data_IF_266479574262
#
_entry.id   IF_266479574262
#
_cell.length_a   1.000
_cell.length_b   1.000
_cell.length_c   1.000
_cell.angle_alpha   90.00
_cell.angle_beta   90.00
_cell.angle_gamma   90.00
#
_symmetry.space_group_name_H-M   'P 1'
#
loop_
_entity.id
_entity.type
_entity.pdbx_description
1 polymer ?
#
# COMPACT_ATOMS: atom_id res chain seq x y z
N UNK A 1 40.58 77.01 9.97
CA UNK A 1 39.96 76.47 11.17
C UNK A 1 38.77 75.81 10.07
N UNK A 2 38.60 74.71 9.48
CA UNK A 2 37.75 74.23 8.89
C UNK A 2 37.67 72.58 9.04
N UNK A 3 36.30 72.03 9.62
CA UNK A 3 36.33 70.81 10.11
C UNK A 3 36.02 69.87 8.98
N UNK A 4 36.93 68.83 9.48
CA UNK A 4 36.50 67.18 9.08
C UNK A 4 35.12 66.74 9.23
N UNK A 5 34.28 66.16 8.29
CA UNK A 5 33.30 65.12 8.26
C UNK A 5 33.71 63.92 7.94
N UNK A 6 34.00 62.90 8.47
CA UNK A 6 33.85 61.40 8.30
C UNK A 6 32.51 60.54 8.04
N UNK A 7 32.66 59.82 6.98
CA UNK A 7 31.40 59.66 6.49
C UNK A 7 31.33 57.72 7.29
N UNK A 8 30.65 57.43 8.36
CA UNK A 8 30.39 56.43 8.76
C UNK A 8 29.93 55.41 7.54
N UNK A 9 30.23 54.40 7.46
CA UNK A 9 29.71 53.51 6.35
C UNK A 9 29.46 52.22 7.49
N UNK A 10 28.15 51.91 7.65
CA UNK A 10 27.52 51.12 8.00
C UNK A 10 27.57 49.64 7.86
N UNK A 11 28.45 48.93 8.02
CA UNK A 11 28.73 47.47 6.69
C UNK A 11 27.44 46.54 7.26
N UNK A 12 26.62 45.95 6.63
CA UNK A 12 25.97 45.02 7.06
C UNK A 12 26.31 43.50 7.10
N UNK A 13 26.53 43.12 8.71
CA UNK A 13 26.80 42.07 8.74
C UNK A 13 25.82 40.83 8.28
N UNK A 14 25.77 40.06 7.56
CA UNK A 14 24.46 39.03 6.65
C UNK A 14 24.80 37.82 7.81
N UNK A 15 24.30 37.48 9.28
CA UNK A 15 24.32 36.13 9.55
C UNK A 15 23.86 35.31 8.62
N UNK A 16 24.29 34.38 8.06
CA UNK A 16 24.47 32.90 7.18
C UNK A 16 24.08 32.01 8.15
N UNK A 17 22.01 31.67 8.21
CA UNK A 17 22.06 30.98 8.99
C UNK A 17 22.18 29.71 8.17
N UNK A 18 22.39 28.92 9.08
CA UNK A 18 22.84 27.15 8.83
C UNK A 18 21.48 27.14 8.67
N UNK A 19 20.25 27.10 7.59
CA UNK A 19 19.24 26.01 7.72
C UNK A 19 19.82 24.13 8.05
N UNK A 20 19.60 23.69 9.17
CA UNK A 20 19.23 22.04 9.07
C UNK A 20 18.60 21.73 7.63
N UNK A 21 19.77 21.18 6.71
CA UNK A 21 18.69 20.96 5.64
C UNK A 21 17.89 19.48 6.34
N UNK A 22 16.94 19.32 5.79
CA UNK A 22 15.63 18.83 5.55
C UNK A 22 16.80 17.49 4.84
N UNK A 23 16.78 16.36 5.62
CA UNK A 23 17.39 15.21 4.22
C UNK A 23 16.03 15.00 3.30
N UNK A 24 16.98 15.53 1.96
CA UNK A 24 16.79 15.73 1.03
C UNK A 24 16.48 14.41 -0.13
N UNK A 25 14.85 14.18 -0.36
CA UNK A 25 13.50 13.64 -0.68
C UNK A 25 14.71 12.49 -1.98
N UNK A 26 14.67 11.27 -2.19
CA UNK A 26 15.00 10.52 -3.34
C UNK A 26 15.00 11.58 -4.72
N UNK A 27 15.16 11.30 -5.68
CA UNK A 27 14.72 12.63 -6.47
C UNK A 27 13.23 11.38 -7.54
N UNK A 28 11.84 11.91 -7.98
CA UNK A 28 10.56 11.22 -8.24
C UNK A 28 11.25 10.61 -9.51
N UNK A 29 11.22 9.45 -10.03
CA UNK A 29 11.47 8.72 -11.39
C UNK A 29 11.81 7.69 -11.57
N UNK A 30 12.13 7.02 -10.60
CA UNK A 30 12.95 5.34 -11.14
C UNK A 30 12.27 4.27 -11.08
N UNK A 31 11.11 4.70 -10.01
CA UNK A 31 9.74 3.44 -9.90
C UNK A 31 8.81 3.51 -11.18
N UNK A 32 8.53 2.17 -11.50
CA UNK A 32 8.05 1.85 -12.98
C UNK A 32 6.16 2.25 -12.57
N UNK A 33 5.82 3.32 -13.73
CA UNK A 33 5.09 4.02 -13.55
C UNK A 33 3.38 2.78 -13.50
N UNK A 34 3.39 1.91 -13.73
CA UNK A 34 2.76 0.87 -14.15
C UNK A 34 2.61 0.57 -12.08
N UNK A 35 3.16 0.67 -11.18
CA UNK A 35 3.56 -0.11 -10.24
C UNK A 35 3.00 1.41 -9.28
N UNK A 36 3.70 2.19 -9.81
CA UNK A 36 2.55 3.97 -8.91
C UNK A 36 2.11 4.41 -9.98
N UNK A 37 1.01 4.31 -10.35
CA UNK A 37 0.27 5.14 -11.55
C UNK A 37 -0.69 6.06 -10.99
N UNK A 38 -0.52 6.90 -11.86
CA UNK A 38 -0.68 8.26 -11.86
C UNK A 38 -2.61 7.77 -11.87
N UNK A 39 -3.65 8.52 -11.46
CA UNK A 39 -4.90 8.95 -11.63
C UNK A 39 -5.29 9.41 -12.93
N UNK A 40 -6.10 8.34 -13.90
CA UNK A 40 -5.80 8.78 -15.12
C UNK A 40 -7.43 8.50 -15.75
N UNK A 41 -8.50 8.25 -14.99
CA UNK A 41 -10.01 8.40 -15.40
C UNK A 41 -11.16 8.48 -13.68
N UNK A 42 -12.13 8.35 -14.18
CA UNK A 42 -13.12 8.38 -13.06
C UNK A 42 -14.22 7.64 -13.41
N UNK A 43 -14.58 6.98 -12.46
CA UNK A 43 -15.96 6.23 -12.89
C UNK A 43 -17.25 6.91 -12.47
N UNK A 44 -17.97 6.69 -13.57
CA UNK A 44 -19.34 7.68 -13.64
C UNK A 44 -20.13 7.72 -11.71
N UNK A 45 -20.51 8.91 -11.85
CA UNK A 45 -21.28 9.51 -10.40
C UNK A 45 -22.53 8.16 -10.28
N UNK A 46 -22.09 7.69 -8.95
CA UNK A 46 -23.29 6.57 -8.22
C UNK A 46 -24.46 7.49 -7.95
N UNK A 47 -25.64 7.00 -8.38
CA UNK A 47 -26.81 7.20 -8.43
C UNK A 47 -27.75 7.79 -6.20
N UNK A 48 -27.80 8.63 -5.74
CA UNK A 48 -27.64 9.29 -4.29
C UNK A 48 -28.35 8.33 -3.63
N UNK A 49 -29.50 7.50 -4.21
CA UNK A 49 -29.74 6.22 -3.16
C UNK A 49 -29.50 5.63 -2.38
N UNK A 50 -29.94 4.93 -1.16
CA UNK A 50 -28.83 4.42 -0.48
C UNK A 50 -29.02 2.63 -0.89
N UNK A 51 -27.49 2.58 -1.08
CA UNK A 51 -27.00 1.00 -1.17
C UNK A 51 -26.96 -0.37 -0.30
N UNK A 52 -27.47 -1.18 -0.40
CA UNK A 52 -27.66 -2.28 0.07
C UNK A 52 -26.39 -3.53 0.04
N UNK A 53 -25.64 -4.56 0.08
CA UNK A 53 -25.28 -5.58 0.21
C UNK A 53 -25.80 -6.79 0.61
N UNK A 54 -25.93 -8.08 -0.23
CA UNK A 54 -26.36 -9.21 0.13
C UNK A 54 -25.80 -9.38 1.60
N UNK A 55 -26.83 -9.96 2.21
CA UNK A 55 -26.50 -10.73 3.74
C UNK A 55 -26.42 -9.61 4.51
N UNK A 56 -26.43 -8.56 4.08
CA UNK A 56 -26.19 -6.93 5.18
C UNK A 56 -27.81 -6.63 5.74
N UNK A 57 -27.32 -5.99 6.92
CA UNK A 57 -28.62 -5.29 7.31
C UNK A 57 -28.58 -4.32 6.98
N UNK A 58 -27.15 -3.54 7.54
CA UNK A 58 -27.10 -2.37 6.73
C UNK A 58 -27.19 -1.11 5.65
N UNK A 59 -27.67 -0.03 5.41
CA UNK A 59 -27.68 0.51 4.27
C UNK A 59 -26.84 2.01 4.23
N UNK A 60 -26.10 2.33 3.09
CA UNK A 60 -25.45 3.55 3.25
C UNK A 60 -25.78 4.31 1.80
N UNK A 61 -25.47 5.57 1.42
CA UNK A 61 -25.70 6.22 0.68
C UNK A 61 -24.36 6.32 0.09
N UNK A 62 -24.28 6.85 -1.50
CA UNK A 62 -22.76 6.37 -2.05
C UNK A 62 -22.07 7.65 -1.05
N UNK A 63 -22.15 9.00 -0.90
CA UNK A 63 -21.72 9.48 0.15
C UNK A 63 -20.89 9.30 1.39
N UNK A 64 -21.96 8.53 2.65
CA UNK A 64 -21.34 7.73 3.15
C UNK A 64 -20.67 6.74 2.92
N UNK A 65 -20.60 5.94 1.83
CA UNK A 65 -19.21 4.91 1.62
C UNK A 65 -18.21 5.92 1.14
N UNK A 66 -18.46 6.63 0.25
CA UNK A 66 -16.96 7.41 0.25
C UNK A 66 -16.74 8.54 1.44
N UNK A 67 -16.84 8.56 2.18
CA UNK A 67 -16.40 9.12 3.50
C UNK A 67 -15.30 8.62 4.61
N UNK A 68 -14.38 9.45 4.31
CA UNK A 68 -12.73 8.54 4.57
C UNK A 68 -12.71 8.13 5.98
N UNK A 69 -13.94 9.59 6.18
CA UNK A 69 -13.39 9.65 8.16
C UNK A 69 -14.78 8.74 8.88
N UNK A 70 -15.36 8.17 7.95
CA UNK A 70 -16.62 7.02 8.42
C UNK A 70 -17.03 6.35 7.55
N UNK A 71 -16.16 5.51 7.25
CA UNK A 71 -16.32 4.26 6.18
C UNK A 71 -17.24 3.63 6.46
N UNK A 72 -18.46 2.79 5.81
CA UNK A 72 -19.00 1.56 6.03
C UNK A 72 -18.65 0.59 6.52
N UNK A 73 -19.37 -0.53 7.96
CA UNK A 73 -19.51 -1.40 8.05
C UNK A 73 -20.85 -1.85 7.85
N UNK A 74 -20.35 -2.89 6.56
CA UNK A 74 -21.54 -4.08 6.16
C UNK A 74 -21.92 -4.95 6.93
N UNK A 75 -20.74 -5.42 7.52
CA UNK A 75 -20.90 -6.40 8.35
C UNK A 75 -20.17 -6.56 9.76
N UNK A 76 -21.29 -5.18 10.49
CA UNK A 76 -20.33 -5.48 11.73
C UNK A 76 -20.07 -6.88 13.09
N UNK A 77 -20.74 -7.82 12.68
CA UNK A 77 -20.78 -9.03 13.19
C UNK A 77 -19.78 -10.25 12.93
N UNK A 78 -19.03 -9.79 11.41
CA UNK A 78 -18.34 -10.97 11.10
C UNK A 78 -17.02 -10.66 11.51
N UNK A 79 -16.72 -9.67 12.43
CA UNK A 79 -15.57 -9.71 13.43
C UNK A 79 -15.56 -9.10 14.99
N UNK A 80 -14.67 -9.05 15.68
CA UNK A 80 -14.80 -8.28 17.14
C UNK A 80 -14.69 -6.95 16.69
N UNK A 81 -15.56 -6.69 18.07
CA UNK A 81 -15.93 -4.74 17.92
C UNK A 81 -14.55 -4.04 17.60
N UNK A 82 -14.71 -3.50 16.26
CA UNK A 82 -13.53 -2.57 16.02
C UNK A 82 -13.18 -1.19 16.73
N UNK A 83 -12.37 -0.80 16.90
CA UNK A 83 -11.55 0.55 17.82
C UNK A 83 -12.03 1.53 17.25
N UNK A 84 -12.47 2.69 17.95
CA UNK A 84 -13.06 4.02 17.38
C UNK A 84 -12.36 4.31 16.10
N UNK A 85 -11.04 4.03 16.05
CA UNK A 85 -9.75 4.71 15.07
C UNK A 85 -10.15 4.21 13.53
N UNK A 86 -10.25 2.67 13.88
CA UNK A 86 -10.71 1.76 12.49
C UNK A 86 -12.30 2.16 12.13
N UNK A 87 -12.99 2.72 12.51
CA UNK A 87 -14.07 2.97 12.22
C UNK A 87 -14.31 4.30 12.02
N UNK A 88 -13.71 5.76 12.70
CA UNK A 88 -14.24 6.75 12.48
C UNK A 88 -12.59 7.27 12.88
N UNK A 89 -12.28 8.06 11.70
CA UNK A 89 -11.02 9.25 12.02
C UNK A 89 -11.48 10.86 13.01
N UNK A 90 -10.45 11.44 13.12
CA UNK A 90 -10.25 12.75 13.84
C UNK A 90 -9.41 13.54 12.58
N UNK A 91 -9.74 14.70 13.45
CA UNK A 91 -8.75 15.40 12.90
C UNK A 91 -8.43 15.36 11.47
N UNK A 92 -6.52 15.27 11.21
CA UNK A 92 -6.22 14.80 10.02
C UNK A 92 -6.11 13.02 10.04
N UNK A 93 -6.41 12.07 10.82
CA UNK A 93 -6.13 11.31 10.90
C UNK A 93 -7.38 10.82 10.60
N UNK A 94 -7.43 9.90 8.90
CA UNK A 94 -8.67 9.17 8.41
C UNK A 94 -8.94 7.70 9.42
N UNK A 95 -10.06 7.45 8.81
CA UNK A 95 -10.45 5.86 9.67
C UNK A 95 -9.61 4.58 8.71
N UNK A 96 -9.20 4.00 9.70
CA UNK A 96 -8.34 2.70 9.07
C UNK A 96 -9.03 2.01 8.29
N UNK A 97 -10.47 1.57 8.64
CA UNK A 97 -11.22 1.02 7.06
C UNK A 97 -11.21 1.38 6.19
N UNK A 98 -11.26 2.64 6.05
CA UNK A 98 -11.34 3.54 4.98
C UNK A 98 -10.66 2.86 3.35
N UNK A 99 -9.49 2.43 4.06
CA UNK A 99 -8.29 1.77 2.83
C UNK A 99 -8.23 0.69 3.16
N UNK A 100 -7.83 0.10 4.72
CA UNK A 100 -7.73 -1.06 4.83
C UNK A 100 -9.14 -2.42 4.85
N UNK A 101 -10.51 -1.63 4.89
CA UNK A 101 -11.22 -2.10 4.79
C UNK A 101 -11.59 -2.68 6.30
N UNK A 102 -13.17 -2.78 6.57
CA UNK A 102 -13.34 -3.51 7.82
C UNK A 102 -13.21 -5.06 7.89
N UNK A 103 -12.79 -5.87 7.04
CA UNK A 103 -12.14 -7.12 6.82
C UNK A 103 -10.18 -7.29 6.55
N UNK A 104 -10.06 -5.46 6.87
CA UNK A 104 -8.69 -5.84 7.13
C UNK A 104 -8.16 -6.32 5.62
N UNK A 105 -8.42 -6.90 5.30
CA UNK A 105 -7.67 -6.97 3.55
C UNK A 105 -7.52 -6.33 2.04
N UNK A 106 -7.67 -4.93 2.80
CA UNK A 106 -7.53 -3.60 2.01
C UNK A 106 -8.05 -3.91 0.50
N UNK A 107 -7.56 -2.68 -0.58
CA UNK A 107 -7.72 -3.00 -2.02
C UNK A 107 -6.22 -2.68 -2.11
N UNK A 108 -5.79 -2.99 -3.49
CA UNK A 108 -4.81 -2.84 -3.76
C UNK A 108 -3.92 -1.64 -4.11
N UNK A 109 -4.21 -0.70 -3.80
CA UNK A 109 -3.86 0.74 -3.45
C UNK A 109 -3.23 0.75 -2.00
N UNK A 110 -4.06 0.09 -1.09
CA UNK A 110 -3.76 -0.08 0.48
C UNK A 110 -3.08 -1.66 0.53
N UNK A 111 -2.19 -1.25 1.92
CA UNK A 111 -1.65 -3.13 2.36
C UNK A 111 -3.28 -3.68 2.64
N UNK A 112 -3.17 -5.29 2.35
CA UNK A 112 -3.53 -6.12 3.07
C UNK A 112 -2.68 -6.00 4.75
N UNK A 113 -3.91 -5.98 5.94
CA UNK A 113 -3.39 -6.10 7.03
C UNK A 113 -3.49 -7.21 7.96
N UNK A 114 -4.31 -8.01 7.49
CA UNK A 114 -4.57 -9.91 8.17
C UNK A 114 -3.03 -10.14 7.89
N UNK A 115 -3.18 -11.53 8.59
CA UNK A 115 -1.92 -12.26 9.37
C UNK A 115 -0.43 -11.63 9.69
N UNK A 116 -0.47 -10.47 9.61
CA UNK A 116 0.55 -9.54 10.45
C UNK A 116 0.38 -9.24 12.15
N UNK A 117 1.32 -9.44 12.68
CA UNK A 117 1.59 -9.19 14.06
C UNK A 117 1.00 -7.72 14.28
N UNK A 118 0.46 -7.73 15.49
CA UNK A 118 0.16 -6.52 16.10
C UNK A 118 1.27 -5.48 16.34
N UNK A 119 2.79 -6.21 16.68
CA UNK A 119 4.08 -5.57 16.49
C UNK A 119 4.34 -5.16 15.40
N UNK A 120 4.50 -5.54 14.29
CA UNK A 120 4.86 -5.21 13.36
C UNK A 120 4.24 -4.11 12.36
N UNK A 121 2.57 -4.24 12.96
CA UNK A 121 1.72 -3.28 12.36
C UNK A 121 2.66 -2.11 12.84
N UNK A 122 2.41 -1.82 14.10
CA UNK A 122 2.86 -0.39 15.26
C UNK A 122 4.35 -0.03 14.63
N UNK A 123 5.44 -1.37 14.27
CA UNK A 123 6.36 -0.58 13.82
C UNK A 123 6.38 -0.27 12.15
N UNK A 124 5.56 -0.68 11.52
CA UNK A 124 5.38 0.04 10.09
C UNK A 124 4.78 1.45 10.46
N UNK A 125 3.66 1.79 11.06
CA UNK A 125 3.19 2.74 11.89
C UNK A 125 3.93 4.09 12.64
N UNK A 126 5.25 3.57 13.20
CA UNK A 126 6.14 4.43 13.63
C UNK A 126 7.40 4.91 12.65
N UNK A 127 7.41 4.02 11.46
CA UNK A 127 8.24 3.88 10.27
C UNK A 127 7.78 5.26 9.58
N UNK A 128 6.46 5.70 9.18
CA UNK A 128 5.60 6.29 8.68
C UNK A 128 5.82 7.85 9.26
N UNK A 129 5.08 7.22 10.55
CA UNK A 129 5.46 8.72 11.83
C UNK A 129 6.41 9.31 11.69
N UNK A 130 7.58 8.82 11.52
CA UNK A 130 9.37 9.22 11.25
C UNK A 130 9.62 9.71 10.13
N UNK A 131 8.82 8.91 9.07
CA UNK A 131 9.35 9.04 7.34
C UNK A 131 10.28 8.35 7.11
N UNK A 132 10.90 7.47 7.85
CA UNK A 132 11.83 6.21 7.31
C UNK A 132 10.74 5.10 6.73
N UNK A 133 9.93 5.44 6.75
CA UNK A 133 8.97 4.74 5.38
C UNK A 133 8.31 5.80 4.50
N UNK A 134 8.34 5.96 3.45
CA UNK A 134 7.78 7.13 2.86
C UNK A 134 6.18 6.67 1.93
N UNK A 135 5.40 6.82 2.33
CA UNK A 135 3.84 6.70 1.15
C UNK A 135 3.80 8.56 0.91
N UNK A 136 3.51 8.32 -0.70
CA UNK A 136 3.82 9.67 -1.22
C UNK A 136 2.09 10.17 -0.95
N UNK A 137 1.09 9.25 -0.66
CA UNK A 137 0.00 9.51 -0.86
C UNK A 137 -1.09 10.17 0.39
N UNK A 138 -0.83 9.45 1.65
CA UNK A 138 -1.53 9.48 2.97
C UNK A 138 -1.17 8.76 4.04
N UNK A 139 -0.30 7.71 4.55
CA UNK A 139 0.02 6.71 5.22
C UNK A 139 1.01 7.74 6.45
N UNK A 140 1.96 8.54 5.78
CA UNK A 140 2.88 9.39 6.87
C UNK A 140 1.84 10.59 7.24
N UNK A 141 0.66 11.33 6.63
CA UNK A 141 0.02 12.37 7.41
C UNK A 141 -0.83 11.58 8.55
N UNK A 142 -1.33 10.71 8.14
CA UNK A 142 -2.56 9.50 8.90
C UNK A 142 -1.80 9.38 10.38
N UNK A 143 -0.39 8.83 10.07
CA UNK A 143 0.41 8.35 11.41
C UNK A 143 0.89 9.67 11.98
N UNK A 144 1.18 10.58 11.23
CA UNK A 144 1.41 11.44 12.24
C UNK A 144 0.31 12.60 13.18
N UNK A 145 -1.07 12.23 12.72
CA UNK A 145 -2.01 12.72 13.17
C UNK A 145 -2.75 11.22 14.27
N UNK A 146 -2.69 10.55 14.41
CA UNK A 146 -2.18 9.14 15.24
C UNK A 146 -1.58 9.50 16.70
N UNK A 147 -2.75 8.75 17.53
CA UNK A 147 -1.66 8.62 18.90
C UNK A 147 -1.71 7.17 19.20
N UNK A 148 0.12 6.86 20.19
CA UNK A 148 0.35 5.73 19.80
C UNK A 148 -0.93 4.57 20.54
N UNK A 149 -1.85 4.82 21.32
CA UNK A 149 -2.72 3.91 21.61
C UNK A 149 -3.77 3.69 20.53
N UNK A 150 -4.31 4.44 19.82
CA UNK A 150 -5.01 4.29 18.79
C UNK A 150 -4.02 3.39 17.70
N UNK A 151 -3.04 3.48 17.43
CA UNK A 151 -1.89 2.86 16.94
C UNK A 151 -2.13 1.37 17.17
N UNK A 152 -1.93 1.01 18.70
CA UNK A 152 -1.62 0.07 19.17
C UNK A 152 -3.31 -0.64 19.00
N UNK A 153 -4.04 -0.22 19.50
CA UNK A 153 -5.70 -0.32 19.35
C UNK A 153 -6.14 -1.47 18.12
N UNK A 154 -5.85 -0.39 16.46
CA UNK A 154 -5.99 -0.61 15.68
C UNK A 154 -5.08 -1.77 15.28
N UNK A 155 -3.61 -1.51 15.57
CA UNK A 155 -2.92 -2.83 15.17
C UNK A 155 -3.13 -4.15 15.79
N UNK A 156 -3.37 -4.51 17.34
CA UNK A 156 -3.82 -5.68 18.02
C UNK A 156 -5.23 -5.96 17.30
N UNK A 157 -6.42 -5.24 17.08
CA UNK A 157 -7.43 -5.53 16.38
C UNK A 157 -7.64 -6.11 14.43
N UNK A 158 -6.63 -5.41 13.78
CA UNK A 158 -6.37 -6.23 12.64
C UNK A 158 -5.32 -7.28 12.95
N UNK A 159 -4.24 -7.48 13.38
CA UNK A 159 -3.75 -8.79 13.69
C UNK A 159 -4.71 -9.92 14.17
N UNK A 160 -5.84 -9.72 15.23
CA UNK A 160 -6.86 -10.69 14.91
C UNK A 160 -7.53 -11.24 13.93
N UNK A 161 -7.49 -10.46 12.95
CA UNK A 161 -8.50 -10.64 11.67
C UNK A 161 -7.59 -11.93 10.71
N UNK A 162 -8.46 -12.81 10.70
CA UNK A 162 -8.08 -14.12 9.43
C UNK A 162 -7.93 -13.96 8.46
N UNK A 163 -6.71 -13.60 7.87
CA UNK A 163 -6.18 -13.83 6.67
C UNK A 163 -6.73 -14.77 5.69
N UNK A 164 -7.55 -14.14 4.64
CA UNK A 164 -7.88 -15.15 3.98
C UNK A 164 -7.53 -14.94 2.31
N UNK A 165 -8.08 -15.85 1.04
CA UNK A 165 -7.49 -15.63 -0.41
C UNK A 165 -8.39 -14.61 -0.72
N UNK A 166 -7.41 -13.09 -1.30
CA UNK A 166 -8.12 -11.87 -1.45
C UNK A 166 -8.09 -11.62 -3.11
N UNK A 167 -6.72 -12.00 -3.55
CA UNK A 167 -6.70 -11.93 -5.19
C UNK A 167 -6.32 -13.02 -5.67
N UNK A 168 -6.79 -13.29 -6.91
CA UNK A 168 -6.24 -14.53 -7.65
C UNK A 168 -5.99 -13.79 -8.71
N UNK A 169 -5.08 -14.65 -8.87
CA UNK A 169 -3.61 -14.33 -9.82
C UNK A 169 -3.86 -15.10 -11.22
N UNK A 170 -3.59 -14.10 -12.29
CA UNK A 170 -3.92 -14.63 -13.98
C UNK A 170 -2.85 -14.59 -14.78
N UNK A 171 -2.04 -15.85 -15.45
CA UNK A 171 -1.23 -15.58 -15.92
C UNK A 171 -2.03 -15.18 -17.56
N UNK A 172 -1.73 -13.85 -18.27
CA UNK A 172 -1.95 -13.46 -19.44
C UNK A 172 -1.11 -12.93 -20.26
N UNK A 173 -1.46 -12.99 -21.31
CA UNK A 173 -0.43 -12.00 -22.24
C UNK A 173 -1.77 -10.73 -22.66
N UNK A 174 -2.72 -10.51 -22.25
CA UNK A 174 -3.22 -8.99 -22.81
C UNK A 174 -4.39 -9.26 -21.30
N UNK A 175 -5.14 -7.99 -20.89
CA UNK A 175 -6.16 -7.89 -20.02
C UNK A 175 -7.41 -6.94 -21.04
N UNK A 176 -8.03 -6.41 -20.12
CA UNK A 176 -9.09 -6.04 -20.91
C UNK A 176 -8.54 -4.13 -20.41
N UNK A 177 -8.65 -3.33 -21.45
CA UNK A 177 -8.23 -1.84 -20.83
C UNK A 177 -8.58 -1.43 -19.62
N UNK A 178 -7.76 -0.64 -19.22
CA UNK A 178 -7.81 -0.38 -17.67
C UNK A 178 -7.71 1.03 -17.49
N UNK A 179 -7.90 1.74 -16.58
CA UNK A 179 -8.27 3.24 -16.21
C UNK A 179 -7.82 3.27 -14.51
N UNK A 180 -6.92 4.13 -14.06
CA UNK A 180 -6.70 4.50 -12.60
C UNK A 180 -7.68 5.77 -11.90
N UNK A 181 -8.54 5.10 -10.94
CA UNK A 181 -10.06 6.15 -10.25
C UNK A 181 -8.90 6.91 -9.69
N UNK A 182 -10.28 7.49 -8.97
CA UNK A 182 -9.57 8.59 -7.95
C UNK A 182 -9.38 8.39 -6.37
N UNK A 183 -9.61 6.93 -6.39
CA UNK A 183 -9.38 6.13 -5.28
C UNK A 183 -7.48 5.50 -5.50
N UNK A 184 -7.25 6.03 -6.37
CA UNK A 184 -5.86 5.27 -7.19
C UNK A 184 -6.25 3.69 -7.40
N UNK A 185 -7.17 2.76 -7.02
CA UNK A 185 -7.17 1.62 -7.77
C UNK A 185 -7.84 1.59 -9.07
N UNK A 186 -7.71 0.52 -9.80
CA UNK A 186 -8.01 0.48 -10.86
C UNK A 186 -8.94 -0.31 -11.60
N UNK A 187 -9.46 0.22 -13.03
CA UNK A 187 -10.53 -0.40 -13.00
C UNK A 187 -10.66 -0.65 -14.58
N UNK A 188 -11.51 -1.81 -14.71
CA UNK A 188 -11.84 -1.83 -16.08
C UNK A 188 -12.54 -0.64 -17.24
N UNK A 189 -12.26 -0.41 -17.92
CA UNK A 189 -12.40 0.78 -19.15
C UNK A 189 -14.21 0.20 -19.91
N UNK A 190 -14.91 0.98 -19.66
CA UNK A 190 -16.32 0.53 -19.90
C UNK A 190 -16.89 0.61 -21.47
N UNK A 191 -16.02 1.43 -22.38
CA UNK A 191 -15.31 1.23 -23.74
C UNK A 191 -14.66 -0.11 -23.83
N UNK A 192 -14.27 -1.11 -23.67
CA UNK A 192 -13.91 -2.29 -23.58
C UNK A 192 -12.46 -2.21 -24.71
N UNK A 193 -12.02 -3.35 -25.21
CA UNK A 193 -10.77 -3.45 -25.88
C UNK A 193 -9.60 -4.14 -24.69
N UNK A 194 -8.82 -4.41 -25.37
CA UNK A 194 -7.39 -4.83 -24.62
C UNK A 194 -6.33 -4.17 -24.47
N UNK A 195 -5.41 -4.65 -23.59
CA UNK A 195 -3.96 -3.91 -23.41
C UNK A 195 -2.83 -5.45 -23.47
N UNK A 196 -1.97 -5.00 -23.48
CA UNK A 196 -1.22 -6.03 -23.17
C UNK A 196 -0.51 -6.06 -21.45
N UNK A 197 -0.56 -7.70 -21.55
CA UNK A 197 -0.23 -7.43 -19.84
C UNK A 197 1.90 -6.98 -19.94
N UNK A 198 2.45 -7.36 -20.83
CA UNK A 198 3.52 -6.88 -20.99
C UNK A 198 4.34 -7.36 -19.29
N UNK A 199 5.66 -6.63 -19.38
CA UNK A 199 6.21 -7.15 -17.60
C UNK A 199 5.47 -6.22 -16.66
N UNK A 200 4.43 -6.28 -16.84
CA UNK A 200 3.37 -5.43 -15.63
C UNK A 200 2.53 -6.24 -14.54
N UNK A 201 2.45 -6.02 -14.00
CA UNK A 201 1.18 -6.48 -13.01
C UNK A 201 -0.08 -5.36 -12.94
N UNK A 202 -1.43 -6.13 -13.42
CA UNK A 202 -2.47 -5.42 -13.62
C UNK A 202 -3.74 -6.31 -13.03
N UNK A 203 -3.77 -5.08 -11.89
CA UNK A 203 -4.71 -5.63 -10.86
C UNK A 203 -5.97 -4.76 -11.03
N UNK A 204 -7.46 -5.56 -10.87
CA UNK A 204 -8.72 -5.56 -11.18
C UNK A 204 -9.60 -5.88 -10.24
N UNK A 205 -10.86 -5.10 -9.34
CA UNK A 205 -11.74 -5.65 -8.85
C UNK A 205 -12.02 -6.98 -9.64
N UNK A 206 -12.52 -8.39 -8.67
CA UNK A 206 -13.73 -9.20 -9.48
C UNK A 206 -14.66 -9.09 -9.73
N UNK A 207 -15.33 -7.88 -9.10
CA UNK A 207 -16.75 -6.89 -9.09
C UNK A 207 -16.81 -5.12 -8.70
N UNK A 208 -16.49 -4.60 -9.85
CA UNK A 208 -16.33 -3.08 -9.84
C UNK A 208 -17.29 -2.53 -8.93
N UNK A 209 -18.70 -2.67 -8.98
CA UNK A 209 -19.66 -2.18 -7.99
C UNK A 209 -19.54 -3.18 -6.87
N UNK A 210 -19.37 -4.23 -5.98
CA UNK A 210 -18.52 -4.22 -5.06
C UNK A 210 -17.65 -3.86 -4.38
N UNK A 211 -16.66 -3.64 -5.26
CA UNK A 211 -15.16 -2.96 -4.70
C UNK A 211 -15.81 -1.09 -4.55
N UNK A 212 -16.70 -0.81 -5.41
CA UNK A 212 -16.87 0.62 -5.04
C UNK A 212 -17.80 0.95 -3.95
N UNK A 213 -18.73 -0.38 -3.54
CA UNK A 213 -19.46 -0.36 -2.18
C UNK A 213 -18.22 -0.80 -0.85
N UNK A 214 -16.93 -1.29 -1.36
CA UNK A 214 -16.32 -1.62 -0.03
C UNK A 214 -16.89 -2.97 0.47
N UNK A 215 -17.06 -3.96 -0.48
CA UNK A 215 -17.81 -4.95 -0.08
C UNK A 215 -16.41 -6.02 0.55
N UNK A 216 -16.62 -6.60 1.98
CA UNK A 216 -15.60 -7.09 2.44
C UNK A 216 -15.39 -8.74 2.19
N UNK A 217 -16.97 -9.10 1.00
CA UNK A 217 -16.97 -10.18 0.14
C UNK A 217 -16.16 -10.55 -1.29
N UNK A 218 -15.64 -9.08 -2.11
CA UNK A 218 -15.06 -9.15 -2.96
C UNK A 218 -13.81 -8.79 -3.47
N UNK A 219 -13.23 -9.93 -3.59
CA UNK A 219 -11.51 -9.76 -3.81
C UNK A 219 -11.15 -9.21 -5.56
N UNK A 220 -10.09 -9.46 -5.76
CA UNK A 220 -9.12 -9.11 -6.67
C UNK A 220 -8.66 -9.53 -7.94
N UNK A 221 -8.10 -9.93 -8.96
CA UNK A 221 -7.63 -10.92 -10.26
C UNK A 221 -6.91 -9.64 -10.42
N UNK A 222 -5.35 -10.26 -10.39
CA UNK A 222 -4.41 -9.51 -10.73
C UNK A 222 -3.56 -10.43 -11.83
N UNK A 223 -3.40 -9.67 -13.11
CA UNK A 223 -3.02 -10.19 -14.01
C UNK A 223 -1.59 -10.05 -14.24
N UNK A 224 -0.96 -11.13 -14.70
CA UNK A 224 0.61 -11.08 -14.53
C UNK A 224 1.06 -11.80 -16.10
N UNK A 225 2.19 -11.59 -16.09
CA UNK A 225 2.85 -12.02 -17.50
C UNK A 225 3.03 -13.33 -17.04
N UNK A 226 3.09 -14.49 -18.50
CA UNK A 226 2.72 -15.70 -18.66
C UNK A 226 4.20 -16.42 -18.22
N UNK A 227 3.99 -17.51 -17.30
CA UNK A 227 5.74 -17.74 -16.38
C UNK A 227 6.03 -17.47 -15.32
N UNK A 228 5.20 -15.87 -15.14
CA UNK A 228 5.58 -14.89 -14.09
C UNK A 228 5.73 -15.92 -12.43
N UNK A 229 4.79 -16.60 -12.19
CA UNK A 229 4.00 -17.59 -11.38
C UNK A 229 5.34 -18.87 -11.19
N UNK A 230 5.91 -19.53 -12.21
CA UNK A 230 6.71 -20.13 -11.87
C UNK A 230 8.04 -19.35 -12.00
N UNK A 231 8.77 -18.73 -12.58
CA UNK A 231 10.05 -17.92 -12.44
C UNK A 231 9.90 -17.68 -10.85
N UNK A 232 9.09 -16.93 -10.19
CA UNK A 232 8.84 -16.69 -8.93
C UNK A 232 9.00 -16.93 -8.12
N UNK A 233 8.63 -18.33 -7.94
CA UNK A 233 8.45 -19.86 -7.29
C UNK A 233 10.11 -20.09 -7.38
N UNK A 234 10.64 -20.09 -8.58
CA UNK A 234 12.56 -20.55 -8.45
C UNK A 234 13.06 -20.08 -7.90
N UNK A 235 12.45 -18.07 -8.45
CA UNK A 235 13.22 -17.24 -7.26
C UNK A 235 13.84 -17.68 -5.45
N UNK A 236 12.07 -16.90 -5.25
CA UNK A 236 12.12 -17.45 -3.84
C UNK A 236 12.13 -18.47 -3.34
N UNK A 237 12.68 -20.15 -3.71
CA UNK A 237 13.12 -20.95 -3.33
C UNK A 237 14.89 -21.18 -3.22
N UNK A 238 15.02 -20.48 -4.23
CA UNK A 238 16.82 -21.06 -4.44
C UNK A 238 17.63 -19.67 -4.56
N UNK A 239 16.79 -18.42 -4.92
CA UNK A 239 17.76 -16.87 -4.70
C UNK A 239 17.94 -16.62 -5.70
N UNK A 240 18.01 -17.80 -7.06
CA UNK A 240 18.23 -16.88 -8.40
C UNK A 240 19.73 -17.10 -8.54
N UNK A 241 20.34 -18.25 -7.79
CA UNK A 241 21.83 -18.13 -8.62
C UNK A 241 22.73 -16.54 -7.99
N UNK A 242 22.30 -16.41 -6.82
CA UNK A 242 22.65 -14.81 -6.03
C UNK A 242 22.12 -13.67 -6.57
N UNK A 243 21.03 -13.71 -7.43
CA UNK A 243 19.80 -12.73 -7.72
C UNK A 243 19.33 -12.00 -6.17
N UNK A 244 19.19 -12.95 -5.21
CA UNK A 244 18.54 -12.80 -4.13
C UNK A 244 19.10 -13.91 -3.08
N UNK A 245 18.26 -13.91 -1.89
CA UNK A 245 18.38 -14.98 -1.48
C UNK A 245 17.04 -15.97 -1.15
N UNK A 246 17.12 -16.94 -0.70
CA UNK A 246 15.84 -18.05 -0.70
C UNK A 246 14.94 -17.46 0.65
N UNK A 247 13.57 -16.79 0.16
CA UNK A 247 13.00 -15.98 0.88
C UNK A 247 12.15 -16.89 2.92
N UNK A 248 12.18 -18.06 1.89
CA UNK A 248 11.63 -18.93 3.39
C UNK A 248 12.54 -18.94 4.50
N UNK A 249 13.47 -18.43 4.11
CA UNK A 249 15.30 -18.49 5.11
C UNK A 249 14.90 -16.91 6.82
N UNK A 250 13.91 -16.37 5.91
CA UNK A 250 13.59 -15.35 6.86
C UNK A 250 12.05 -15.12 6.95
N UNK A 251 11.21 -15.25 5.94
CA UNK A 251 9.45 -15.29 5.97
C UNK A 251 9.16 -16.41 6.21
N UNK A 252 9.93 -17.34 6.75
CA UNK A 252 8.90 -18.82 7.12
C UNK A 252 8.73 -19.58 6.38
N UNK A 253 8.17 -21.07 6.43
CA UNK A 253 7.74 -22.01 5.87
C UNK A 253 6.75 -21.49 5.57
N UNK A 254 6.70 -21.68 4.14
CA UNK A 254 5.22 -21.34 2.47
C UNK A 254 5.20 -19.94 2.49
N UNK A 255 6.40 -18.94 3.01
CA UNK A 255 6.04 -17.56 3.14
C UNK A 255 4.96 -17.05 4.25
N UNK A 256 4.80 -17.93 5.13
CA UNK A 256 3.73 -16.93 6.11
C UNK A 256 4.35 -16.14 7.41
N UNK A 257 5.42 -15.77 7.07
CA UNK A 257 6.38 -14.92 8.30
C UNK A 257 6.75 -15.49 9.42
N UNK A 258 7.62 -14.95 10.52
CA UNK A 258 8.58 -15.34 11.61
C UNK A 258 8.77 -14.86 12.33
N UNK A 259 8.19 -14.49 13.35
CA UNK A 259 8.14 -13.39 14.64
C UNK A 259 7.83 -12.01 13.89
N UNK A 260 8.42 -11.16 13.83
CA UNK A 260 7.71 -10.11 13.37
C UNK A 260 8.51 -9.51 12.16
N UNK A 261 9.09 -10.68 10.90
CA UNK A 261 9.08 -11.11 9.88
C UNK A 261 7.98 -11.23 9.30
N UNK A 262 7.27 -10.20 8.39
CA UNK A 262 5.76 -10.52 7.86
C UNK A 262 5.89 -11.70 6.81
N UNK A 263 4.19 -12.05 6.60
CA UNK A 263 3.86 -12.81 5.47
C UNK A 263 3.99 -12.40 4.38
N UNK A 264 4.28 -13.12 3.50
CA UNK A 264 3.96 -12.79 2.14
C UNK A 264 2.72 -13.38 1.48
N UNK A 265 2.60 -14.67 1.57
CA UNK A 265 1.90 -15.73 1.24
C UNK A 265 0.46 -15.00 1.13
N UNK A 266 -0.28 -14.68 -0.41
CA UNK A 266 -1.08 -13.86 -0.66
C UNK A 266 -1.23 -12.71 -0.15
N UNK A 267 -0.29 -11.57 -0.18
CA UNK A 267 -0.30 -10.63 -0.08
C UNK A 267 -0.63 -9.79 -1.44
N UNK A 268 -1.45 -8.46 -1.67
CA UNK A 268 -1.68 -8.61 -2.93
C UNK A 268 -0.15 -8.09 -4.32
N UNK A 269 0.13 -8.34 -5.07
CA UNK A 269 0.94 -8.46 -5.49
C UNK A 269 1.85 -7.33 -5.94
N UNK A 270 0.72 -6.30 -6.28
CA UNK A 270 1.22 -4.69 -7.02
C UNK A 270 1.60 -3.94 -5.56
N UNK A 271 1.40 -4.38 -4.82
CA UNK A 271 1.60 -4.13 -3.25
C UNK A 271 3.31 -4.62 -3.09
N UNK A 272 3.01 -5.53 -3.22
CA UNK A 272 4.73 -6.54 -2.50
C UNK A 272 5.79 -5.48 -3.83
N UNK A 273 5.34 -6.10 -5.16
CA UNK A 273 6.24 -5.18 -6.06
C UNK A 273 6.47 -3.94 -5.57
N UNK A 274 5.43 -2.51 -5.48
CA UNK A 274 5.50 -1.41 -4.47
C UNK A 274 6.84 -1.51 -3.64
N UNK A 275 6.67 -2.96 -2.52
CA UNK A 275 7.48 -2.61 -1.18
C UNK A 275 8.96 -2.97 -2.34
N UNK A 276 9.55 -3.97 -2.46
CA UNK A 276 10.55 -4.14 -3.34
C UNK A 276 11.31 -3.21 -4.25
N UNK A 277 10.44 -2.24 -4.83
CA UNK A 277 11.16 -1.15 -5.48
C UNK A 277 11.60 -0.34 -4.45
N UNK A 278 11.05 0.18 -3.37
CA UNK A 278 10.95 1.08 -2.21
C UNK A 278 11.64 1.00 -1.16
N UNK A 279 12.29 -0.38 -0.98
CA UNK A 279 14.10 -1.01 -0.57
C UNK A 279 14.93 -1.04 -1.51
N UNK A 280 14.60 -1.56 -3.04
CA UNK A 280 15.51 -1.55 -3.54
C UNK A 280 15.97 0.18 -3.67
N UNK A 281 15.11 1.18 -3.22
CA UNK A 281 15.62 2.56 -3.99
C UNK A 281 16.04 3.01 -2.62
N UNK A 282 15.62 2.68 -1.35
CA UNK A 282 16.34 3.43 0.09
C UNK A 282 15.07 4.00 0.64
N UNK A 283 13.59 4.61 -0.33
CA UNK A 283 12.13 4.96 0.49
C UNK A 283 11.66 4.65 1.13
N UNK A 284 11.82 3.15 1.96
CA UNK A 284 11.63 2.50 2.77
C UNK A 284 13.00 2.17 3.22
N UNK A 285 12.90 2.68 4.56
CA UNK A 285 14.40 2.58 5.10
C UNK A 285 14.56 2.29 6.92
N UNK A 286 13.21 2.04 6.86
CA UNK A 286 13.24 1.93 8.90
C UNK A 286 13.84 1.00 9.12
N UNK A 287 14.03 0.59 10.55
CA UNK A 287 14.81 -0.69 11.37
C UNK A 287 15.16 -1.56 10.74
N UNK A 288 13.82 -2.97 10.73
CA UNK A 288 14.00 -4.01 10.19
C UNK A 288 14.34 -3.62 8.68
N UNK A 289 13.66 -2.64 7.53
CA UNK A 289 13.81 -2.65 5.97
C UNK A 289 15.19 -2.36 5.79
N UNK A 290 16.70 -2.64 6.72
CA UNK A 290 17.88 -2.81 6.34
C UNK A 290 18.31 -3.86 5.91
N UNK A 291 17.07 -5.23 6.51
CA UNK A 291 17.63 -6.58 6.18
C UNK A 291 16.86 -6.71 4.66
N UNK A 292 15.90 -6.02 3.96
CA UNK A 292 15.29 -6.24 2.60
C UNK A 292 16.74 -5.77 1.65
N UNK A 293 17.40 -4.64 2.48
CA UNK A 293 18.34 -4.10 1.16
C UNK A 293 19.35 -5.48 0.62
N UNK A 294 19.80 -5.98 1.22
CA UNK A 294 20.73 -6.98 0.40
C UNK A 294 19.55 -8.32 -0.50
N UNK A 295 18.68 -8.85 -0.50
CA UNK A 295 17.47 -9.23 -1.23
C UNK A 295 17.47 -8.57 -2.31
N UNK A 296 17.68 -7.41 -1.79
CA UNK A 296 16.54 -6.64 -3.33
C UNK A 296 17.62 -5.70 -4.27
N UNK A 297 18.73 -5.87 -3.64
CA UNK A 297 19.79 -5.05 -4.58
C UNK A 297 20.09 -5.47 -6.55
N UNK A 298 19.84 -6.80 -6.40
CA UNK A 298 20.46 -6.87 -7.70
C UNK A 298 19.01 -7.88 -8.25
N UNK A 299 17.49 -7.73 -7.82
CA UNK A 299 16.56 -7.79 -8.81
C UNK A 299 16.02 -7.19 -9.86
N UNK A 300 15.69 -7.30 -10.57
CA UNK A 300 15.54 -6.90 -12.06
C UNK A 300 13.98 -6.78 -12.17
N UNK A 301 13.36 -5.77 -13.00
CA UNK A 301 12.09 -5.50 -13.10
C UNK A 301 11.21 -6.65 -13.27
N UNK A 302 11.22 -7.62 -13.90
CA UNK A 302 10.92 -8.96 -14.44
C UNK A 302 11.52 -9.60 -13.03
N UNK A 303 12.04 -9.68 -12.32
CA UNK A 303 12.21 -11.10 -10.99
C UNK A 303 11.15 -10.15 -9.97
N UNK A 304 10.93 -8.98 -9.79
CA UNK A 304 10.37 -8.42 -9.00
C UNK A 304 8.83 -8.24 -9.03
N UNK A 305 8.22 -8.38 -10.48
CA UNK A 305 6.93 -8.86 -11.05
C UNK A 305 6.72 -10.37 -11.27
N UNK A 306 7.60 -10.96 -11.25
CA UNK A 306 7.61 -13.05 -10.98
C UNK A 306 7.59 -12.85 -9.82
N UNK A 307 8.57 -12.69 -8.63
CA UNK A 307 8.62 -12.67 -7.15
C UNK A 307 7.31 -11.93 -6.63
N UNK A 308 6.79 -10.90 -6.79
CA UNK A 308 5.12 -10.34 -6.71
C UNK A 308 3.75 -11.32 -6.94
N UNK A 309 3.44 -11.82 -8.26
CA UNK A 309 3.02 -12.27 -8.51
C UNK A 309 2.92 -14.21 -7.62
N UNK A 310 4.07 -14.90 -7.17
CA UNK A 310 4.24 -15.46 -7.13
C UNK A 310 3.57 -15.98 -5.53
N UNK A 311 4.44 -15.35 -4.53
CA UNK A 311 4.30 -14.58 -2.93
C UNK A 311 2.12 -14.65 -3.02
N UNK A 312 1.70 -13.59 -4.26
CA UNK A 312 0.34 -13.41 -4.11
C UNK A 312 -0.36 -14.91 -4.49
N UNK A 313 0.07 -15.83 -5.48
CA UNK A 313 -0.42 -17.06 -5.63
C UNK A 313 -0.72 -17.71 -4.53
N UNK A 314 0.35 -17.76 -3.52
CA UNK A 314 0.43 -18.41 -2.18
C UNK A 314 -0.90 -18.66 -1.40
N UNK A 315 -1.66 -19.55 -0.33
CA UNK A 315 -2.41 -19.48 0.17
C UNK A 315 -1.92 -18.65 1.24
N UNK A 316 -2.38 -17.82 2.35
CA UNK A 316 -2.30 -16.74 3.01
C UNK A 316 -1.74 -17.66 4.57
#
# INVERSE_FOLDING_TARGET
MKKSVAVLVVGFVSILSLAAQQPQQAPPGREPSWAFPAINGSLPAEEPSPKSLAGSTKSYTPAQIDDLSNPPDWFPDEHAPAPSIVQKGHGAALACGACHLMSGEGHPESAGMTGFTAAYIVRQMEDFKSGARIDAARMNAIAKGLSDEEIKQAAEWFAGQKPRPWTKVIEAASVPKTFVGQGRMRFVQPDGGMEPVGNRIITVPQDQQKARLRDPHSGFTAYVPVGSVAKGKALAETGGSGKTISCSICHGDGLKGLGNVPRLAGVHPIYVARQLYLFKEGTRNGGDAQLMKKPVAKLTDDDIVALSAYVASLTP
#
